data_IF_866744143257
#
_entry.id   IF_866744143257
#
_cell.length_a   1.000
_cell.length_b   1.000
_cell.length_c   1.000
_cell.angle_alpha   90.00
_cell.angle_beta   90.00
_cell.angle_gamma   90.00
#
_symmetry.space_group_name_H-M   'P 1'
#
loop_
_entity.id
_entity.type
_entity.pdbx_description
1 polymer ?
#
# COMPACT_ATOMS: atom_id res chain seq x y z
N UNK A 1 -0.53 1.53 -12.39
CA UNK A 1 -0.83 0.86 -11.09
C UNK A 1 -1.89 -0.18 -10.78
N UNK A 2 -1.24 -1.23 -10.33
CA UNK A 2 -2.38 -2.37 -10.37
C UNK A 2 -2.57 -2.22 -8.76
N UNK A 3 -3.80 -2.98 -7.90
CA UNK A 3 -3.51 -3.53 -7.03
C UNK A 3 -4.46 -4.73 -6.85
N UNK A 4 -4.05 -5.98 -5.63
CA UNK A 4 -4.65 -7.03 -5.93
C UNK A 4 -6.29 -7.15 -5.21
N UNK A 5 -6.86 -5.91 -4.44
CA UNK A 5 -7.79 -5.32 -3.68
C UNK A 5 -8.59 -4.83 -4.15
N UNK A 6 -10.10 -5.01 -3.91
CA UNK A 6 -11.52 -3.71 -4.80
C UNK A 6 -10.83 -2.58 -3.71
N UNK A 7 -10.85 -1.63 -4.34
CA UNK A 7 -10.84 -0.37 -4.17
C UNK A 7 -11.95 -0.21 -2.68
N UNK A 8 -13.18 -0.87 -3.08
CA UNK A 8 -13.93 -0.50 -2.43
C UNK A 8 -13.50 -0.93 -0.78
N UNK A 9 -12.82 -1.96 -1.13
CA UNK A 9 -12.93 -3.10 0.25
C UNK A 9 -11.43 -2.72 1.37
N UNK A 10 -10.66 -1.70 0.28
CA UNK A 10 -9.83 -0.57 1.26
C UNK A 10 -10.25 0.08 2.67
N UNK A 11 -9.44 -0.21 3.77
CA UNK A 11 -9.49 0.88 4.66
C UNK A 11 -8.86 2.05 3.93
N UNK A 12 -8.94 3.44 4.47
CA UNK A 12 -8.38 4.26 4.77
C UNK A 12 -7.93 5.27 6.11
N UNK A 13 -7.02 5.94 5.97
CA UNK A 13 -7.40 6.39 7.35
C UNK A 13 -6.25 8.12 7.08
N UNK A 14 -7.08 9.28 7.82
CA UNK A 14 -6.80 9.98 7.38
C UNK A 14 -4.87 9.96 8.36
N UNK A 15 -3.85 10.16 7.12
CA UNK A 15 -2.41 10.59 7.80
C UNK A 15 -1.30 11.65 7.87
N UNK A 16 -0.92 12.14 8.67
CA UNK A 16 -0.15 13.71 8.12
C UNK A 16 1.00 13.22 7.68
N UNK A 17 0.96 13.42 6.41
CA UNK A 17 1.89 13.52 5.72
C UNK A 17 3.00 14.78 5.03
N UNK A 18 3.23 15.14 5.73
CA UNK A 18 5.09 16.38 5.28
C UNK A 18 3.73 17.73 5.68
N UNK A 19 3.14 17.30 6.71
CA UNK A 19 2.13 18.46 7.21
C UNK A 19 0.70 18.81 6.56
N UNK A 20 0.49 17.37 5.79
CA UNK A 20 -0.81 17.64 4.45
C UNK A 20 -1.48 16.31 5.63
N UNK A 21 -2.71 16.46 6.19
CA UNK A 21 -3.56 15.25 6.32
C UNK A 21 -4.23 15.07 4.77
N UNK A 22 -3.94 13.32 4.60
CA UNK A 22 -4.40 12.70 3.42
C UNK A 22 -5.40 10.91 4.30
N UNK A 23 -5.78 10.88 3.13
CA UNK A 23 -6.16 9.14 3.24
C UNK A 23 -5.34 8.44 2.51
N UNK A 24 -4.65 7.59 3.99
CA UNK A 24 -3.85 6.56 3.38
C UNK A 24 -4.64 5.06 3.83
N UNK A 25 -3.74 4.46 2.83
CA UNK A 25 -4.64 2.91 2.81
C UNK A 25 -3.77 2.18 3.92
N UNK A 26 -4.21 1.20 4.44
CA UNK A 26 -3.84 0.00 5.16
C UNK A 26 -2.76 -0.60 3.80
N UNK A 27 -2.05 -1.37 4.59
CA UNK A 27 -1.32 -2.05 3.47
C UNK A 27 -1.96 -3.45 3.00
N UNK A 28 -1.72 -3.09 1.53
CA UNK A 28 -2.50 -3.62 0.41
C UNK A 28 -1.30 -4.29 -0.87
N UNK A 29 -1.53 -5.37 -0.97
CA UNK A 29 -0.98 -5.69 -1.96
C UNK A 29 -0.84 -5.57 -3.36
N UNK A 30 0.02 -5.23 -4.34
CA UNK A 30 0.17 -3.57 -5.24
C UNK A 30 1.00 -4.80 -5.93
N UNK A 31 1.09 -3.74 -7.26
CA UNK A 31 1.87 -4.11 -8.35
C UNK A 31 2.76 -3.10 -9.29
N UNK A 32 3.93 -2.95 -9.81
CA UNK A 32 4.14 -2.07 -10.83
C UNK A 32 4.68 -2.73 -12.07
N UNK A 33 5.55 -2.41 -12.65
CA UNK A 33 6.12 -3.20 -14.00
C UNK A 33 7.26 -3.49 -13.23
N UNK A 34 8.08 -3.64 -12.26
CA UNK A 34 9.12 -4.45 -11.64
C UNK A 34 8.80 -5.92 -10.77
N UNK A 35 7.41 -5.82 -10.29
CA UNK A 35 6.70 -6.91 -9.97
C UNK A 35 5.56 -6.41 -8.84
N UNK A 36 5.70 -7.32 -7.59
CA UNK A 36 4.11 -7.36 -7.11
C UNK A 36 5.15 -7.05 -5.52
N UNK A 37 4.27 -6.59 -5.11
CA UNK A 37 4.88 -5.79 -3.46
C UNK A 37 3.88 -5.78 -2.36
N UNK A 38 3.93 -5.78 -1.20
CA UNK A 38 2.84 -4.72 -0.13
C UNK A 38 3.58 -3.26 -0.14
N UNK A 39 2.17 -2.68 0.28
CA UNK A 39 2.30 -1.71 -0.06
C UNK A 39 1.22 -0.92 0.71
N UNK A 40 1.65 1.14 0.54
CA UNK A 40 0.55 1.74 0.73
C UNK A 40 -0.15 2.61 -0.45
N UNK A 41 -1.15 3.01 -0.65
CA UNK A 41 -1.75 3.70 -1.62
C UNK A 41 -1.93 5.15 -0.78
N UNK A 42 -2.59 6.43 -1.40
CA UNK A 42 -2.81 7.69 -1.21
C UNK A 42 -4.26 7.95 -1.69
N UNK A 43 -4.93 9.13 -1.00
CA UNK A 43 -5.84 9.90 -2.08
C UNK A 43 -5.06 11.18 -2.29
N UNK A 44 -4.93 11.82 -3.19
CA UNK A 44 -3.72 12.97 -3.07
C UNK A 44 -5.25 14.27 -3.43
N UNK A 45 -5.19 15.01 -1.94
CA UNK A 45 -6.50 15.96 -2.31
C UNK A 45 -6.29 16.88 -3.45
N UNK A 46 -4.83 17.28 -3.84
CA UNK A 46 -4.22 17.77 -5.06
C UNK A 46 -4.47 17.63 -5.97
N UNK A 47 -5.08 16.08 -6.12
CA UNK A 47 -5.70 15.52 -7.80
C UNK A 47 -6.92 15.06 -7.27
N UNK A 48 -8.06 15.75 -6.78
CA UNK A 48 -9.26 15.34 -6.73
C UNK A 48 -9.65 14.00 -6.23
N UNK A 49 -8.68 13.57 -5.27
CA UNK A 49 -8.61 12.13 -4.43
C UNK A 49 -8.25 10.77 -5.34
N UNK A 50 -7.31 11.78 -6.51
CA UNK A 50 -6.68 10.59 -7.29
C UNK A 50 -5.90 9.66 -6.43
N UNK A 51 -5.88 8.62 -6.56
CA UNK A 51 -5.20 7.05 -6.03
C UNK A 51 -3.48 7.28 -6.39
N UNK A 52 -2.94 7.27 -5.81
CA UNK A 52 -1.50 7.38 -6.29
C UNK A 52 -0.71 6.62 -5.12
N UNK A 53 0.59 5.71 -5.53
CA UNK A 53 1.12 4.47 -4.55
C UNK A 53 2.05 5.87 -3.39
N UNK A 54 2.19 5.07 -2.44
CA UNK A 54 2.20 6.36 -0.99
C UNK A 54 3.45 5.61 -0.54
N UNK A 55 3.30 3.99 -0.26
CA UNK A 55 5.21 3.22 0.54
C UNK A 55 4.86 1.89 -0.22
N UNK A 56 6.38 1.63 -0.13
CA UNK A 56 6.39 -0.01 -0.22
C UNK A 56 7.02 -0.37 0.51
N UNK A 57 6.66 -1.26 1.14
CA UNK A 57 6.81 -2.50 2.73
C UNK A 57 8.21 -3.37 2.24
N UNK A 58 7.88 -4.01 1.12
CA UNK A 58 8.61 -5.07 0.72
C UNK A 58 9.10 -5.22 -0.77
N UNK A 59 10.18 -6.09 -1.06
CA UNK A 59 10.71 -6.03 -2.20
C UNK A 59 9.80 -6.45 -3.41
N UNK A 60 9.89 -6.38 -4.75
CA UNK A 60 9.35 -7.24 -5.87
C UNK A 60 9.27 -8.17 -5.46
N UNK A 61 8.75 -9.20 -6.03
CA UNK A 61 8.01 -10.64 -5.91
C UNK A 61 7.02 -10.77 -6.80
N UNK A 62 6.74 -12.18 -6.54
CA UNK A 62 4.89 -12.54 -7.02
C UNK A 62 3.65 -11.64 -6.33
N UNK A 63 2.88 -12.48 -7.16
CA UNK A 63 1.16 -11.79 -6.48
C UNK A 63 1.26 -12.66 -5.23
N UNK A 64 1.72 -13.49 -5.38
CA UNK A 64 1.68 -15.04 -4.34
C UNK A 64 2.41 -14.59 -3.35
N UNK A 65 3.54 -14.41 -3.02
CA UNK A 65 4.26 -14.08 -2.63
C UNK A 65 3.95 -12.92 -1.60
N UNK A 66 3.53 -11.92 -2.50
CA UNK A 66 3.12 -10.69 -1.42
C UNK A 66 2.02 -10.92 -1.03
N UNK A 67 1.16 -11.58 -1.13
CA UNK A 67 -0.07 -11.53 -0.56
C UNK A 67 0.37 -12.76 0.91
N UNK A 68 0.97 -13.67 0.26
CA UNK A 68 1.86 -14.36 1.83
C UNK A 68 2.45 -13.43 2.89
N UNK A 69 2.95 -12.34 2.80
CA UNK A 69 3.81 -11.42 3.27
C UNK A 69 2.76 -10.56 3.80
N UNK A 70 1.77 -10.26 3.34
CA UNK A 70 0.63 -9.49 4.01
C UNK A 70 -0.08 -10.30 4.36
N UNK A 71 -0.61 -11.44 4.42
CA UNK A 71 -1.00 -11.87 5.22
C UNK A 71 -0.14 -12.58 7.01
N UNK A 72 1.30 -12.57 6.51
CA UNK A 72 1.75 -12.92 8.02
C UNK A 72 2.07 -11.89 8.91
N UNK A 73 2.18 -12.37 10.16
CA UNK A 73 1.84 -11.00 11.08
C UNK A 73 3.13 -10.27 10.86
N UNK A 74 2.73 -8.96 10.75
CA UNK A 74 3.46 -7.81 10.68
C UNK A 74 4.50 -7.90 12.34
N UNK A 75 4.09 -8.02 13.33
CA UNK A 75 4.96 -7.61 14.35
C UNK A 75 6.40 -8.54 14.52
N UNK A 76 6.62 -9.37 13.48
CA UNK A 76 8.12 -9.51 13.33
C UNK A 76 8.80 -8.61 13.04
N UNK A 77 8.49 -7.87 12.88
CA UNK A 77 9.41 -6.41 12.52
C UNK A 77 9.89 -6.90 11.29
N UNK A 78 9.28 -7.00 9.83
CA UNK A 78 9.64 -7.86 8.72
C UNK A 78 10.43 -6.69 7.92
N UNK A 79 9.48 -5.47 8.34
CA UNK A 79 9.85 -4.46 7.49
C UNK A 79 10.45 -3.25 8.03
N UNK A 80 10.47 -2.93 9.30
CA UNK A 80 11.63 -2.37 10.20
C UNK A 80 12.67 -2.17 9.95
N UNK A 81 12.74 -3.35 9.47
CA UNK A 81 14.37 -2.96 9.46
C UNK A 81 15.05 -3.42 8.50
#
# INVERSE_FOLDING_TARGET
MKIAKNIKDIEFNDTNVYGTWMPVSEPIVMASAAGWYVGAICKDPDCDGMIVPYNRYTEYMTQESAQKCLDTPMQQGGFAE
#
